data_IF_918336561188
#
_entry.id   IF_918336561188
#
_cell.length_a   1.000
_cell.length_b   1.000
_cell.length_c   1.000
_cell.angle_alpha   90.00
_cell.angle_beta   90.00
_cell.angle_gamma   90.00
#
_symmetry.space_group_name_H-M   'P 1'
#
loop_
_entity.id
_entity.type
_entity.pdbx_description
1 polymer ?
#
# COMPACT_ATOMS: atom_id res chain seq x y z
N UNK A 1 -5.92 15.53 1.69
CA UNK A 1 -7.29 14.73 2.14
C UNK A 1 -8.29 14.79 1.21
N UNK A 2 -8.85 13.33 0.67
CA UNK A 2 -10.16 13.59 0.08
C UNK A 2 -11.36 13.20 0.38
N UNK A 3 -12.58 14.43 0.29
CA UNK A 3 -13.64 14.81 1.21
C UNK A 3 -14.41 13.58 0.43
N UNK A 4 -15.14 12.90 1.92
CA UNK A 4 -16.33 12.12 1.69
C UNK A 4 -17.97 13.07 1.27
N UNK A 5 -18.03 12.40 0.22
CA UNK A 5 -19.07 13.33 -0.77
C UNK A 5 -19.86 12.01 -0.59
N UNK A 6 -21.62 12.67 0.01
CA UNK A 6 -22.74 11.75 0.20
C UNK A 6 -23.15 11.49 -1.22
N UNK A 7 -23.32 10.32 -1.32
CA UNK A 7 -23.81 9.83 -2.40
C UNK A 7 -22.35 9.40 -3.77
N UNK A 8 -21.43 9.91 -3.66
CA UNK A 8 -20.07 9.53 -4.38
C UNK A 8 -18.89 8.53 -3.02
N UNK A 9 -18.03 8.09 -4.66
CA UNK A 9 -17.03 7.75 -3.67
C UNK A 9 -15.87 8.18 -5.02
N UNK A 10 -14.69 8.40 -4.13
CA UNK A 10 -13.42 8.54 -4.45
C UNK A 10 -12.70 7.34 -4.80
N UNK A 11 -12.29 7.41 -5.98
CA UNK A 11 -11.46 6.03 -6.96
C UNK A 11 -9.90 6.83 -6.71
N UNK A 12 -9.54 6.03 -5.85
CA UNK A 12 -8.08 6.26 -5.54
C UNK A 12 -6.65 6.41 -6.99
N UNK A 13 -7.21 5.57 -7.21
CA UNK A 13 -6.52 5.14 -8.79
C UNK A 13 -6.61 6.20 -9.89
N UNK A 14 -7.67 6.32 -10.13
CA UNK A 14 -7.95 7.35 -11.25
C UNK A 14 -8.18 8.65 -10.77
N UNK A 15 -8.15 8.98 -9.50
CA UNK A 15 -8.36 10.30 -9.29
C UNK A 15 -9.42 11.49 -9.11
N UNK A 16 -10.33 10.43 -9.53
CA UNK A 16 -12.04 11.34 -9.75
C UNK A 16 -13.33 10.57 -8.26
N UNK A 17 -14.04 11.45 -8.93
CA UNK A 17 -15.12 11.11 -7.45
C UNK A 17 -16.23 10.18 -9.06
N UNK A 18 -17.10 9.25 -8.53
CA UNK A 18 -18.38 8.53 -8.88
C UNK A 18 -19.43 7.97 -8.60
N UNK A 19 -20.53 8.46 -9.10
CA UNK A 19 -21.64 8.40 -8.16
C UNK A 19 -21.78 6.95 -7.89
N UNK A 20 -22.47 6.54 -6.01
CA UNK A 20 -22.52 5.47 -5.82
C UNK A 20 -23.82 5.26 -5.60
N UNK A 21 -24.77 4.52 -5.73
CA UNK A 21 -26.24 4.12 -5.51
C UNK A 21 -26.40 3.04 -4.37
N UNK A 22 -27.92 3.35 -3.57
CA UNK A 22 -27.53 2.70 -2.56
C UNK A 22 -27.94 1.12 -2.31
N UNK A 23 -27.68 0.56 -1.51
CA UNK A 23 -27.59 -0.85 -2.01
C UNK A 23 -29.02 -1.61 -1.91
N UNK A 24 -30.30 -0.93 -1.87
CA UNK A 24 -31.06 -1.40 -2.30
C UNK A 24 -32.02 -0.61 -3.61
N UNK A 25 -31.40 0.39 -3.98
CA UNK A 25 -31.97 0.74 -5.54
C UNK A 25 -30.68 0.31 -6.23
N UNK A 26 -29.63 0.10 -5.97
CA UNK A 26 -28.41 -0.66 -7.11
C UNK A 26 -29.04 -2.16 -7.07
N UNK A 27 -28.70 -3.28 -7.92
CA UNK A 27 -28.56 -4.03 -8.53
C UNK A 27 -27.20 -4.94 -7.92
N UNK A 28 -27.81 -6.18 -7.22
CA UNK A 28 -26.94 -6.80 -6.22
C UNK A 28 -25.62 -6.85 -6.77
N UNK A 29 -25.78 -7.08 -8.16
CA UNK A 29 -24.09 -7.91 -8.86
C UNK A 29 -23.77 -6.27 -9.35
N UNK A 30 -24.14 -5.12 -9.06
CA UNK A 30 -23.65 -3.82 -9.36
C UNK A 30 -22.37 -3.54 -8.63
N UNK A 31 -21.12 -3.63 -9.21
CA UNK A 31 -19.87 -2.92 -9.10
C UNK A 31 -19.69 -1.37 -8.04
N UNK A 32 -20.63 -0.65 -8.25
CA UNK A 32 -20.85 0.49 -7.90
C UNK A 32 -22.03 0.47 -6.52
N UNK A 33 -22.36 -0.25 -6.26
CA UNK A 33 -23.36 -0.27 -5.22
C UNK A 33 -22.62 0.18 -4.00
N UNK A 34 -23.39 0.83 -3.10
CA UNK A 34 -22.32 1.70 -2.19
C UNK A 34 -21.84 0.39 -0.73
N UNK A 35 -22.94 -0.72 -1.04
CA UNK A 35 -22.47 -1.59 -0.23
C UNK A 35 -21.12 -2.67 -0.68
N UNK A 36 -20.91 -3.07 -2.11
CA UNK A 36 -19.86 -3.43 -2.81
C UNK A 36 -18.26 -2.52 -2.93
N UNK A 37 -19.05 -1.34 -3.17
CA UNK A 37 -18.16 -0.67 -3.33
C UNK A 37 -16.89 -0.14 -1.91
N UNK A 38 -18.01 -0.15 -0.52
CA UNK A 38 -17.17 -0.22 0.60
C UNK A 38 -16.04 -1.67 1.33
N UNK A 39 -17.30 -2.81 0.86
CA UNK A 39 -16.29 -3.96 1.12
C UNK A 39 -14.58 -4.10 0.28
N UNK A 40 -14.81 -3.60 -1.43
CA UNK A 40 -13.44 -3.27 -1.59
C UNK A 40 -12.57 -2.09 -1.46
N UNK A 41 -13.24 -1.00 -0.70
CA UNK A 41 -12.41 -0.28 0.16
C UNK A 41 -11.63 -0.75 1.06
N UNK A 42 -12.45 -1.79 1.97
CA UNK A 42 -11.93 -2.44 3.18
C UNK A 42 -10.75 -3.29 2.66
N UNK A 43 -11.34 -4.34 1.86
CA UNK A 43 -9.67 -4.88 1.32
C UNK A 43 -8.96 -4.59 0.78
N UNK A 44 -8.89 -3.05 0.09
CA UNK A 44 -7.52 -2.57 -0.51
C UNK A 44 -6.95 -1.95 0.71
N UNK A 45 -7.69 -1.44 1.28
CA UNK A 45 -6.90 -0.71 2.98
C UNK A 45 -6.32 -1.87 3.79
N UNK A 46 -6.80 -3.19 3.95
CA UNK A 46 -6.02 -4.17 4.36
C UNK A 46 -4.94 -4.48 3.60
N UNK A 47 -4.93 -4.83 2.13
CA UNK A 47 -3.87 -4.93 1.38
C UNK A 47 -2.97 -3.91 1.39
N UNK A 48 -3.20 -2.24 0.97
CA UNK A 48 -1.97 -1.72 1.56
C UNK A 48 -1.58 -1.74 3.06
N UNK A 49 -2.06 -2.13 3.99
CA UNK A 49 -1.63 -2.43 5.12
C UNK A 49 -0.25 -3.41 5.13
N UNK A 50 -0.85 -4.92 4.87
CA UNK A 50 0.08 -5.79 4.55
C UNK A 50 1.29 -5.16 3.75
N UNK A 51 1.32 -4.64 2.69
CA UNK A 51 2.25 -3.94 1.98
C UNK A 51 3.23 -2.96 2.97
N UNK A 52 2.67 -2.77 3.35
CA UNK A 52 3.79 -1.39 4.38
C UNK A 52 4.29 -2.01 5.10
N UNK A 53 3.95 -3.17 6.50
CA UNK A 53 4.22 -4.02 6.98
C UNK A 53 5.45 -4.25 6.32
N UNK A 54 5.19 -5.25 4.94
CA UNK A 54 6.40 -5.98 4.44
C UNK A 54 7.73 -5.24 4.22
N UNK A 55 7.54 -3.62 3.63
CA UNK A 55 8.74 -3.11 3.20
C UNK A 55 9.12 -2.74 4.75
N UNK A 56 8.49 -2.18 5.44
CA UNK A 56 8.89 -2.02 7.22
C UNK A 56 10.16 -3.09 7.41
N UNK A 57 9.16 -4.32 7.43
CA UNK A 57 10.25 -5.67 7.41
C UNK A 57 11.29 -5.64 7.09
N UNK A 58 11.37 -5.51 5.41
CA UNK A 58 12.44 -5.47 4.56
C UNK A 58 13.95 -4.54 4.50
N UNK A 59 12.96 -3.29 4.99
CA UNK A 59 14.09 -2.02 5.18
C UNK A 59 15.08 -2.11 6.67
N UNK A 60 14.11 -2.42 7.28
CA UNK A 60 14.63 -3.40 9.72
C UNK A 60 15.36 -3.85 9.21
N UNK A 61 15.71 -5.11 8.20
CA UNK A 61 16.70 -6.25 7.94
C UNK A 61 18.01 -5.38 7.31
N UNK A 62 17.69 -4.95 6.44
CA UNK A 62 18.70 -4.23 5.49
C UNK A 62 19.41 -3.41 6.90
N UNK A 63 18.21 -2.70 7.50
CA UNK A 63 19.49 -1.73 8.30
C UNK A 63 20.16 -2.52 9.62
N UNK A 64 19.86 -3.26 9.99
CA UNK A 64 20.14 -4.28 11.58
C UNK A 64 21.72 -5.15 10.32
N UNK A 65 21.50 -5.80 8.93
CA UNK A 65 22.98 -6.45 8.49
C UNK A 65 24.11 -5.14 8.35
N UNK A 66 23.44 -3.79 7.60
CA UNK A 66 24.12 -3.05 7.37
C UNK A 66 25.37 -2.48 8.96
N UNK A 67 24.17 -2.45 10.03
CA UNK A 67 24.89 -2.01 11.30
C UNK A 67 26.05 -3.72 11.67
N UNK A 68 25.41 -4.87 11.57
CA UNK A 68 26.05 -5.74 12.29
C UNK A 68 27.61 -5.50 11.27
N UNK A 69 27.82 -5.28 10.19
CA UNK A 69 28.99 -5.48 8.73
C UNK A 69 29.63 -3.90 9.58
N UNK A 70 28.77 -2.78 9.65
CA UNK A 70 30.20 -2.48 10.52
C UNK A 70 30.88 -2.59 11.64
N UNK A 71 29.90 -3.06 12.78
CA UNK A 71 30.41 -3.30 13.95
C UNK A 71 31.10 -4.55 13.31
N UNK A 72 31.15 -5.41 12.50
CA UNK A 72 32.14 -6.17 12.71
C UNK A 72 33.74 -5.89 12.21
N UNK A 73 33.60 -4.57 11.70
CA UNK A 73 34.30 -3.51 10.89
C UNK A 73 34.94 -4.44 9.78
N UNK A 74 33.91 -5.58 8.69
CA UNK A 74 34.29 -5.59 7.59
C UNK A 74 33.39 -4.64 6.46
N UNK A 75 35.29 -3.55 6.31
CA UNK A 75 34.87 -2.86 4.87
C UNK A 75 35.57 -3.71 3.73
N UNK A 76 34.79 -3.70 2.85
CA UNK A 76 34.60 -4.01 1.57
C UNK A 76 35.96 -3.36 1.40
N UNK A 77 37.17 -3.42 1.45
CA UNK A 77 38.22 -3.54 0.46
C UNK A 77 39.00 -3.78 -0.91
N UNK A 78 37.93 -3.16 -1.61
CA UNK A 78 38.67 -3.96 -2.66
C UNK A 78 40.08 -3.69 -3.36
N UNK A 79 41.19 -4.49 -2.67
CA UNK A 79 42.47 -4.45 -3.12
C UNK A 79 42.72 -4.76 -4.96
N UNK A 80 42.47 -3.36 -5.75
CA UNK A 80 42.72 -3.90 -6.87
C UNK A 80 44.40 -3.13 -6.92
N UNK A 81 44.77 -4.29 -8.29
CA UNK A 81 45.91 -4.09 -8.96
C UNK A 81 47.52 -4.17 -8.15
N UNK A 82 48.10 -5.63 -8.19
CA UNK A 82 49.88 -5.70 -8.18
C UNK A 82 49.87 -5.97 -9.50
N UNK A 83 50.97 -5.19 -10.64
CA UNK A 83 51.20 -5.23 -12.00
C UNK A 83 52.38 -6.18 -11.80
#
# INVERSE_FOLDING_TARGET
MNRKIPGFYYDPQKGKYFRIEPTATAPSTAAWAAGNVRKRAAAEEEEARTRRARVRKEKGGVGRVKRAVAALGVTARVVGDGR
#
